data_IF_613883304398
#
_entry.id   IF_613883304398
#
_cell.length_a   1.000
_cell.length_b   1.000
_cell.length_c   1.000
_cell.angle_alpha   90.00
_cell.angle_beta   90.00
_cell.angle_gamma   90.00
#
_symmetry.space_group_name_H-M   'P 1'
#
loop_
_entity.id
_entity.type
_entity.pdbx_description
1 polymer ?
#
# COMPACT_ATOMS: atom_id res chain seq x y z
N UNK A 1 -9.47 14.76 25.89
CA UNK A 1 -8.78 13.87 24.92
C UNK A 1 -7.53 13.91 24.69
N UNK A 2 -6.89 12.85 25.04
CA UNK A 2 -5.42 12.51 24.89
C UNK A 2 -4.98 12.51 23.79
N UNK A 3 -3.70 13.28 23.23
CA UNK A 3 -3.10 13.55 21.86
C UNK A 3 -2.03 13.38 21.97
N UNK A 4 -1.47 12.60 21.20
CA UNK A 4 0.34 12.15 21.27
C UNK A 4 0.97 13.17 20.69
N UNK A 5 1.99 13.30 21.24
CA UNK A 5 3.02 14.49 21.05
C UNK A 5 3.53 14.73 19.44
N UNK A 6 3.45 13.67 18.62
CA UNK A 6 3.78 13.27 17.32
C UNK A 6 2.97 14.56 16.60
N UNK A 7 1.70 14.80 16.74
CA UNK A 7 0.66 15.81 16.43
C UNK A 7 0.68 16.99 16.67
N UNK A 8 1.45 17.49 17.45
CA UNK A 8 2.25 18.75 18.00
C UNK A 8 2.44 19.67 16.17
N UNK A 9 1.32 20.85 16.56
CA UNK A 9 1.90 21.85 15.59
C UNK A 9 1.43 21.33 14.09
N UNK A 10 0.28 20.24 14.21
CA UNK A 10 -0.78 20.33 13.27
C UNK A 10 -2.04 20.52 13.26
N UNK A 11 -3.11 21.34 12.15
CA UNK A 11 -3.91 21.04 12.18
C UNK A 11 -4.94 20.08 12.73
N UNK A 12 -5.06 19.78 13.80
CA UNK A 12 -5.77 19.11 14.98
C UNK A 12 -7.28 18.65 14.43
N UNK A 13 -7.96 19.88 13.77
CA UNK A 13 -9.41 19.86 13.27
C UNK A 13 -9.25 19.05 12.07
N UNK A 14 -8.11 19.44 10.96
CA UNK A 14 -8.53 18.67 10.10
C UNK A 14 -7.55 17.34 9.92
N UNK A 15 -6.91 16.99 10.93
CA UNK A 15 -6.43 15.40 11.26
C UNK A 15 -7.40 14.84 11.60
N UNK A 16 -8.24 15.53 12.82
CA UNK A 16 -9.45 14.60 12.85
C UNK A 16 -10.38 14.21 12.13
N UNK A 17 -10.86 15.36 11.42
CA UNK A 17 -11.93 14.77 10.37
C UNK A 17 -11.01 14.25 9.04
N UNK A 18 -10.23 14.31 8.59
CA UNK A 18 -9.28 12.87 7.61
C UNK A 18 -9.33 11.31 8.17
N UNK A 19 -9.00 11.67 9.84
CA UNK A 19 -8.82 10.20 9.95
C UNK A 19 -10.09 9.87 10.22
N UNK A 20 -11.18 10.87 10.64
CA UNK A 20 -12.70 9.86 10.43
C UNK A 20 -13.28 9.65 9.35
N UNK A 21 -13.13 10.48 8.20
CA UNK A 21 -13.50 10.13 6.79
C UNK A 21 -13.15 9.05 6.29
N UNK A 22 -10.96 8.37 6.67
CA UNK A 22 -10.90 7.45 6.50
C UNK A 22 -10.92 6.31 6.87
N UNK A 23 -11.26 6.42 8.06
CA UNK A 23 -11.77 5.22 9.50
C UNK A 23 -13.01 4.99 8.60
N UNK A 24 -14.03 5.25 8.45
CA UNK A 24 -15.22 5.64 8.44
C UNK A 24 -15.51 4.53 6.77
N UNK A 25 -14.28 4.76 6.21
CA UNK A 25 -13.92 4.14 5.01
C UNK A 25 -13.51 2.84 4.94
N UNK A 26 -12.46 2.23 5.72
CA UNK A 26 -11.76 1.01 6.31
C UNK A 26 -12.65 0.19 6.53
N UNK A 27 -13.27 0.54 8.02
CA UNK A 27 -14.54 -0.18 8.14
C UNK A 27 -15.76 -0.57 7.27
N UNK A 28 -16.10 0.02 6.36
CA UNK A 28 -16.91 -0.35 5.14
C UNK A 28 -16.08 -1.36 4.66
N UNK A 29 -15.16 -1.58 4.45
CA UNK A 29 -13.90 -2.42 3.34
C UNK A 29 -13.80 -3.52 3.94
N UNK A 30 -13.38 -3.31 5.01
CA UNK A 30 -13.45 -4.68 6.16
C UNK A 30 -14.31 -5.63 6.13
N UNK A 31 -15.25 -4.69 6.77
CA UNK A 31 -16.50 -5.82 6.61
C UNK A 31 -17.18 -6.49 5.31
N UNK A 32 -16.61 -6.19 4.78
CA UNK A 32 -17.15 -6.49 3.44
C UNK A 32 -16.01 -8.08 3.05
N UNK A 33 -14.56 -7.37 3.41
CA UNK A 33 -13.93 -8.91 3.19
C UNK A 33 -13.56 -10.09 4.57
N UNK A 34 -14.35 -9.32 5.47
CA UNK A 34 -15.40 -10.46 6.19
C UNK A 34 -16.41 -11.25 5.95
N UNK A 35 -17.49 -10.60 5.02
CA UNK A 35 -17.91 -11.82 4.74
C UNK A 35 -17.76 -12.25 3.75
N UNK A 36 -16.39 -12.63 3.14
CA UNK A 36 -15.54 -13.56 2.15
C UNK A 36 -14.56 -14.28 3.44
N UNK A 37 -14.62 -13.86 4.59
CA UNK A 37 -13.90 -14.75 6.14
C UNK A 37 -14.35 -14.74 7.09
N UNK A 38 -14.05 -16.34 7.93
CA UNK A 38 -14.35 -15.85 9.20
C UNK A 38 -14.07 -15.53 10.27
N UNK A 39 -13.95 -13.93 10.50
CA UNK A 39 -13.68 -13.13 11.46
C UNK A 39 -14.84 -12.54 11.90
N UNK A 40 -14.82 -12.32 13.18
CA UNK A 40 -16.41 -12.12 13.73
C UNK A 40 -16.02 -11.14 14.57
N UNK A 41 -15.04 -10.32 14.83
CA UNK A 41 -14.74 -9.17 15.32
C UNK A 41 -14.13 -7.68 14.44
N UNK A 42 -14.41 -6.99 14.49
CA UNK A 42 -14.14 -5.58 13.90
C UNK A 42 -13.08 -4.72 15.03
N UNK A 43 -11.96 -4.77 14.84
CA UNK A 43 -11.48 -3.41 15.94
C UNK A 43 -11.77 -2.08 15.17
N UNK A 44 -11.76 -2.00 13.93
CA UNK A 44 -11.88 -0.75 13.50
C UNK A 44 -13.55 -0.20 13.30
N UNK A 45 -14.53 -0.92 13.56
CA UNK A 45 -15.99 -0.71 13.29
C UNK A 45 -16.54 0.19 13.99
N UNK A 46 -15.83 1.28 15.01
CA UNK A 46 -16.22 2.38 15.47
C UNK A 46 -14.71 3.23 14.71
N UNK A 47 -15.76 4.00 13.73
CA UNK A 47 -14.58 5.32 13.00
C UNK A 47 -13.96 5.94 13.99
N UNK A 48 -15.33 6.76 15.16
CA UNK A 48 -14.66 7.91 15.89
C UNK A 48 -13.55 6.97 17.56
N UNK A 49 -13.69 5.59 17.05
CA UNK A 49 -12.86 5.57 18.49
C UNK A 49 -11.17 4.89 17.74
N UNK A 50 -11.45 4.23 16.36
CA UNK A 50 -10.45 4.41 15.76
C UNK A 50 -9.65 5.85 15.14
N UNK A 51 -10.14 6.89 15.23
CA UNK A 51 -9.67 8.15 14.99
C UNK A 51 -8.79 8.63 16.05
N UNK A 52 -10.02 8.16 17.54
CA UNK A 52 -9.28 8.66 18.85
C UNK A 52 -8.21 8.28 18.85
N UNK A 53 -7.70 6.40 18.85
CA UNK A 53 -6.94 6.02 19.20
C UNK A 53 -5.88 6.29 18.32
N UNK A 54 -6.05 6.67 16.86
CA UNK A 54 -4.93 6.87 15.84
C UNK A 54 -4.06 8.02 16.54
N UNK A 55 -4.83 9.41 17.38
CA UNK A 55 -4.16 10.48 17.90
C UNK A 55 -3.85 10.56 18.89
N UNK A 56 -4.08 9.63 19.63
CA UNK A 56 -3.96 9.04 21.09
C UNK A 56 -2.86 8.28 21.44
N UNK A 57 -2.33 7.20 20.14
CA UNK A 57 -0.84 6.30 20.66
C UNK A 57 -0.14 7.44 20.00
N UNK A 58 1.44 7.00 20.73
CA UNK A 58 2.48 8.06 20.90
C UNK A 58 3.38 7.57 19.57
N UNK A 59 2.70 7.34 18.45
CA UNK A 59 3.26 6.74 17.06
C UNK A 59 2.87 7.41 16.20
N UNK A 60 3.02 8.04 14.95
CA UNK A 60 2.03 8.46 13.99
C UNK A 60 1.75 6.87 12.83
N UNK A 61 2.49 6.07 12.72
CA UNK A 61 1.97 4.95 11.51
C UNK A 61 0.83 4.63 11.71
N UNK A 62 0.51 4.78 12.66
CA UNK A 62 -1.89 3.73 12.85
C UNK A 62 -2.41 5.28 11.83
N UNK A 63 -1.63 6.38 12.37
CA UNK A 63 -2.64 7.66 11.46
C UNK A 63 -2.50 7.88 10.39
N UNK A 64 -0.76 7.93 10.05
CA UNK A 64 -0.58 7.78 8.40
C UNK A 64 -1.43 6.24 7.74
N UNK A 65 -1.53 5.29 8.46
CA UNK A 65 -2.08 3.77 6.90
C UNK A 65 -3.53 4.63 7.12
N UNK A 66 -4.29 4.53 8.42
CA UNK A 66 -5.62 5.30 7.87
C UNK A 66 -5.83 6.56 6.91
N UNK A 67 -4.97 7.54 7.07
CA UNK A 67 -4.81 8.64 6.43
C UNK A 67 -4.88 7.54 4.74
N UNK A 68 -3.42 7.30 4.34
CA UNK A 68 -2.76 7.08 3.04
C UNK A 68 -4.05 5.84 2.34
N UNK A 69 -4.55 4.94 3.40
CA UNK A 69 -5.78 3.89 2.84
C UNK A 69 -6.67 4.53 1.91
N UNK A 70 -6.97 4.36 0.80
CA UNK A 70 -7.82 5.30 -0.10
C UNK A 70 -9.06 4.23 0.51
N UNK A 71 -10.28 5.84 0.47
CA UNK A 71 -11.49 5.10 0.47
C UNK A 71 -11.72 4.03 -1.04
N UNK A 72 -11.77 3.01 -0.71
CA UNK A 72 -12.70 1.57 -1.81
C UNK A 72 -14.14 2.45 -2.01
N UNK A 73 -14.08 1.93 -3.68
CA UNK A 73 -15.11 2.24 -4.77
C UNK A 73 -16.27 0.79 -3.33
N UNK A 74 -17.25 1.14 -3.00
CA UNK A 74 -18.35 0.17 -2.50
C UNK A 74 -18.75 -1.01 -2.78
N UNK A 75 -17.73 -0.98 -4.52
CA UNK A 75 -18.69 -2.04 -5.06
C UNK A 75 -17.77 -3.13 -5.65
N UNK A 76 -16.37 -2.86 -5.92
CA UNK A 76 -15.41 -3.95 -6.09
C UNK A 76 -14.54 -4.25 -4.71
N UNK A 77 -14.11 -5.98 -4.48
CA UNK A 77 -13.43 -6.91 -3.90
C UNK A 77 -11.85 -5.95 -4.04
N UNK A 78 -11.34 -5.99 -2.95
CA UNK A 78 -9.43 -5.94 -3.25
C UNK A 78 -8.46 -6.62 -3.88
N UNK A 79 -7.73 -6.34 -5.04
CA UNK A 79 -7.30 -6.87 -5.90
C UNK A 79 -6.45 -8.30 -5.40
N UNK A 80 -6.08 -8.62 -3.79
CA UNK A 80 -5.79 -9.59 -3.01
C UNK A 80 -6.83 -10.67 -2.55
N UNK A 81 -8.02 -9.73 -2.40
CA UNK A 81 -9.16 -10.92 -2.28
C UNK A 81 -9.22 -11.87 -3.28
N UNK A 82 -9.22 -11.13 -4.79
CA UNK A 82 -9.92 -11.31 -5.79
C UNK A 82 -8.81 -12.34 -6.29
N UNK A 83 -7.64 -12.40 -5.91
CA UNK A 83 -6.47 -13.33 -6.32
C UNK A 83 -6.45 -15.00 -5.39
N UNK A 84 -7.01 -14.39 -3.77
CA UNK A 84 -7.31 -15.66 -3.49
C UNK A 84 -8.08 -16.18 -3.44
N UNK A 85 -9.19 -15.60 -4.08
CA UNK A 85 -10.38 -16.57 -4.30
C UNK A 85 -10.08 -17.55 -5.78
N UNK A 86 -9.76 -16.51 -6.36
CA UNK A 86 -9.30 -17.26 -7.66
C UNK A 86 -8.08 -18.96 -7.14
N UNK A 87 -7.08 -18.45 -6.70
CA UNK A 87 -6.43 -19.62 -6.19
C UNK A 87 -7.02 -20.48 -5.45
N UNK A 88 -7.83 -20.38 -4.33
CA UNK A 88 -8.63 -21.30 -3.92
C UNK A 88 -9.86 -22.39 -4.86
N UNK A 89 -10.06 -21.22 -5.84
CA UNK A 89 -11.23 -22.00 -6.71
C UNK A 89 -10.61 -23.01 -7.74
N UNK A 90 -9.15 -22.46 -7.91
CA UNK A 90 -8.58 -23.62 -8.99
C UNK A 90 -7.03 -24.53 -7.96
N UNK A 91 -7.56 -24.29 -6.61
CA UNK A 91 -6.56 -25.64 -5.93
C UNK A 91 -4.77 -25.02 -5.92
N UNK A 92 -4.70 -23.62 -6.37
CA UNK A 92 -3.59 -23.41 -6.31
C UNK A 92 -2.80 -22.66 -4.99
N UNK A 93 -1.34 -22.93 -4.74
CA UNK A 93 -0.89 -23.06 -3.56
C UNK A 93 -0.65 -21.14 -3.54
N UNK A 94 -1.32 -20.68 -2.12
CA UNK A 94 -0.72 -19.05 -2.05
C UNK A 94 0.65 -19.14 -0.94
N UNK A 95 1.62 -18.43 -1.80
CA UNK A 95 3.14 -18.16 -1.18
C UNK A 95 2.66 -16.46 -0.54
N UNK A 96 2.96 -16.21 0.36
CA UNK A 96 3.28 -14.70 1.35
C UNK A 96 5.10 -14.12 1.16
N UNK A 97 4.45 -12.97 0.22
CA UNK A 97 6.06 -12.36 0.44
C UNK A 97 6.67 -12.05 1.84
N UNK A 98 5.46 -11.26 1.89
CA UNK A 98 5.91 -10.94 3.26
C UNK A 98 5.18 -11.38 4.64
N UNK A 99 5.88 -11.47 5.68
CA UNK A 99 5.02 -11.36 7.02
C UNK A 99 4.43 -10.15 8.26
N UNK A 100 3.71 -9.97 8.38
CA UNK A 100 3.27 -8.97 9.82
C UNK A 100 4.48 -8.77 10.44
N UNK A 101 5.52 -9.72 10.74
CA UNK A 101 6.55 -9.25 11.73
C UNK A 101 7.66 -8.63 10.83
N UNK A 102 7.62 -9.18 9.43
CA UNK A 102 8.64 -7.95 8.02
C UNK A 102 8.06 -7.27 7.81
N UNK A 103 6.62 -6.50 8.08
CA UNK A 103 6.03 -5.46 7.76
C UNK A 103 6.39 -4.24 9.03
N UNK A 104 6.07 -5.02 10.21
CA UNK A 104 7.01 -4.06 11.55
C UNK A 104 8.00 -3.84 11.76
N UNK A 105 9.26 -5.05 11.59
CA UNK A 105 10.38 -4.83 11.32
C UNK A 105 10.82 -2.96 10.45
N UNK A 106 10.32 -3.84 9.00
CA UNK A 106 10.27 -2.56 8.21
C UNK A 106 10.00 -1.04 8.38
N UNK A 107 8.42 -1.18 9.02
CA UNK A 107 7.71 0.22 9.36
C UNK A 107 8.59 0.38 11.08
N UNK A 108 9.71 0.22 11.69
CA UNK A 108 10.74 0.70 12.95
C UNK A 108 11.54 1.03 12.11
N UNK A 109 11.74 0.63 10.98
CA UNK A 109 13.01 1.44 10.82
C UNK A 109 13.59 2.88 9.87
N UNK A 110 11.77 2.84 9.88
CA UNK A 110 11.66 4.22 9.29
C UNK A 110 11.72 5.28 10.09
N UNK A 111 12.38 6.51 10.11
CA UNK A 111 12.31 7.38 11.15
C UNK A 111 10.91 7.99 11.29
N UNK A 112 10.52 8.20 12.54
CA UNK A 112 8.98 9.05 13.05
C UNK A 112 8.87 10.65 12.65
N UNK A 113 10.10 10.99 12.07
CA UNK A 113 9.54 12.07 11.17
C UNK A 113 9.05 12.29 9.56
N UNK A 114 9.15 11.36 9.25
CA UNK A 114 8.91 10.49 7.97
C UNK A 114 7.40 10.83 8.18
N UNK A 115 7.15 9.89 8.45
CA UNK A 115 5.49 9.51 9.08
C UNK A 115 4.41 10.81 9.46
N UNK A 116 5.39 11.37 10.21
CA UNK A 116 4.29 13.15 10.75
C UNK A 116 4.71 14.08 9.42
N UNK A 117 5.70 13.75 8.32
CA UNK A 117 6.05 14.72 7.60
C UNK A 117 5.10 14.32 5.90
N UNK A 118 4.68 12.93 6.01
CA UNK A 118 3.65 12.47 5.14
C UNK A 118 2.14 13.08 5.96
N UNK A 119 1.82 12.81 6.67
CA UNK A 119 0.50 13.31 7.40
C UNK A 119 0.71 14.49 7.33
N UNK A 120 1.47 15.28 7.74
CA UNK A 120 1.62 17.04 7.48
C UNK A 120 1.20 17.32 6.09
N UNK A 121 1.65 17.03 4.58
CA UNK A 121 1.51 17.14 3.46
C UNK A 121 -0.04 16.74 3.04
N UNK A 122 -0.69 15.59 3.32
CA UNK A 122 -1.98 14.94 3.20
C UNK A 122 -2.72 16.08 3.79
N UNK A 123 -2.41 16.86 5.08
CA UNK A 123 -3.60 18.01 5.18
C UNK A 123 -3.11 19.36 4.94
N UNK A 124 -2.26 19.38 4.01
CA UNK A 124 -1.72 20.46 3.54
C UNK A 124 -2.54 20.57 1.97
N UNK A 125 -2.79 19.19 1.64
CA UNK A 125 -3.76 19.17 0.12
C UNK A 125 -3.25 19.78 -0.58
N UNK A 126 -1.84 19.73 -1.03
CA UNK A 126 -1.26 19.96 -1.93
C UNK A 126 -1.53 20.01 -3.56
N UNK A 127 -2.16 20.66 -4.09
CA UNK A 127 -3.01 20.63 -5.72
C UNK A 127 -1.38 19.55 -6.26
N UNK A 128 -1.99 18.56 -6.98
CA UNK A 128 -0.90 17.87 -8.03
C UNK A 128 -0.92 19.19 -9.29
N UNK A 129 0.50 19.84 -9.30
CA UNK A 129 1.12 20.69 -9.97
C UNK A 129 0.15 20.14 -11.56
N UNK A 130 0.17 21.07 -12.34
CA UNK A 130 -0.77 20.43 -13.88
C UNK A 130 0.07 19.64 -14.19
N UNK A 131 1.58 19.22 -14.58
CA UNK A 131 2.48 18.32 -15.41
C UNK A 131 2.99 17.40 -14.27
N UNK A 132 2.44 17.61 -13.20
CA UNK A 132 2.49 15.96 -12.09
C UNK A 132 1.78 15.04 -12.41
N UNK A 133 2.44 13.27 -13.49
CA UNK A 133 1.97 12.91 -13.56
C UNK A 133 0.88 12.07 -12.28
N UNK A 134 1.68 12.74 -11.17
CA UNK A 134 1.22 11.80 -9.82
C UNK A 134 1.56 10.24 -10.11
N UNK A 135 1.77 10.04 -8.95
CA UNK A 135 1.85 8.17 -8.41
C UNK A 135 0.80 7.16 -9.36
N UNK A 136 -0.71 7.45 -9.71
CA UNK A 136 -1.56 6.81 -10.55
C UNK A 136 -0.94 6.68 -12.46
N UNK A 137 -0.27 7.96 -12.83
CA UNK A 137 0.03 8.48 -13.92
C UNK A 137 1.64 7.94 -14.66
N UNK A 138 2.22 7.78 -13.42
CA UNK A 138 3.51 7.27 -13.55
C UNK A 138 3.27 5.65 -13.86
N UNK A 139 2.63 4.99 -12.53
CA UNK A 139 2.41 3.51 -12.89
C UNK A 139 1.60 2.81 -13.59
N UNK A 140 0.93 3.86 -14.48
CA UNK A 140 -0.32 3.51 -15.98
C UNK A 140 0.65 3.33 -16.74
N UNK A 141 1.77 4.49 -16.73
CA UNK A 141 2.64 4.31 -18.25
C UNK A 141 4.12 3.47 -17.68
N UNK A 142 4.06 2.45 -16.56
CA UNK A 142 5.00 2.01 -16.38
C UNK A 142 6.25 2.34 -16.07
N UNK A 143 6.86 3.44 -16.09
CA UNK A 143 7.53 4.12 -15.25
C UNK A 143 8.10 4.32 -13.87
N UNK A 144 8.69 3.46 -13.61
CA UNK A 144 8.41 2.94 -12.22
C UNK A 144 10.12 3.24 -11.62
N UNK A 145 10.95 3.32 -12.84
CA UNK A 145 11.84 3.93 -12.31
C UNK A 145 12.16 5.78 -11.72
N UNK A 146 10.82 6.39 -12.17
CA UNK A 146 10.64 7.88 -12.12
C UNK A 146 9.77 7.82 -10.34
N UNK A 147 8.97 6.62 -10.42
CA UNK A 147 8.17 6.52 -9.40
C UNK A 147 8.86 6.34 -7.97
N UNK A 148 10.13 5.37 -8.72
CA UNK A 148 10.99 5.34 -6.92
C UNK A 148 11.85 6.62 -6.57
N UNK A 149 12.11 7.77 -7.78
CA UNK A 149 11.92 8.86 -7.51
C UNK A 149 11.21 9.54 -7.02
N UNK A 150 10.11 9.73 -7.08
CA UNK A 150 8.47 10.02 -6.55
C UNK A 150 8.98 10.68 -5.09
N UNK A 151 8.65 12.63 -5.02
CA UNK A 151 9.23 12.42 -3.81
C UNK A 151 7.34 13.45 -3.18
N UNK A 152 6.98 13.20 -2.08
CA UNK A 152 6.15 13.93 -1.88
C UNK A 152 6.96 15.09 -1.01
N UNK A 153 5.67 16.17 -1.29
CA UNK A 153 5.75 17.27 -1.12
C UNK A 153 6.04 17.73 0.47
N UNK A 154 6.95 18.58 0.82
CA UNK A 154 6.98 18.41 2.09
C UNK A 154 7.57 17.78 3.12
N UNK A 155 8.35 16.52 2.31
CA UNK A 155 8.92 15.58 2.84
C UNK A 155 10.37 15.46 2.36
N UNK A 156 11.34 15.52 3.48
CA UNK A 156 12.99 15.75 2.68
C UNK A 156 13.58 14.62 2.18
N UNK A 157 13.92 14.60 1.44
CA UNK A 157 14.51 13.91 0.73
C UNK A 157 15.11 12.50 1.40
N UNK A 158 16.09 13.24 1.92
CA UNK A 158 16.62 12.34 3.15
C UNK A 158 15.53 11.43 3.77
N UNK A 159 14.34 12.00 4.34
CA UNK A 159 13.65 10.87 4.68
C UNK A 159 12.89 9.91 4.00
N UNK A 160 12.75 10.22 2.70
CA UNK A 160 12.23 9.96 1.62
C UNK A 160 12.92 8.82 1.51
N UNK A 161 14.29 8.83 1.68
CA UNK A 161 15.29 7.89 1.07
C UNK A 161 15.10 7.15 2.12
N UNK A 162 15.36 7.00 3.67
CA UNK A 162 15.28 6.58 4.59
C UNK A 162 14.27 5.54 4.29
N UNK A 163 12.93 6.09 4.05
CA UNK A 163 11.72 4.95 4.41
C UNK A 163 11.87 4.20 2.78
N UNK A 164 12.27 5.11 1.76
CA UNK A 164 12.35 3.76 0.45
C UNK A 164 13.38 2.73 0.92
N UNK A 165 14.74 2.94 1.58
CA UNK A 165 15.23 2.05 2.06
C UNK A 165 14.83 0.96 3.20
N UNK A 166 13.92 1.21 3.94
CA UNK A 166 13.27 0.22 4.72
C UNK A 166 11.93 -0.77 3.98
N UNK A 167 11.16 0.62 3.58
CA UNK A 167 9.89 -0.17 2.92
C UNK A 167 9.99 -0.78 1.52
N UNK A 168 10.77 -0.84 0.97
CA UNK A 168 11.36 -1.20 -0.25
C UNK A 168 12.69 -2.06 -0.46
N UNK A 169 13.72 -1.63 -0.40
CA UNK A 169 15.09 -2.20 -0.37
C UNK A 169 15.20 -3.30 0.14
N UNK A 170 14.70 -3.13 1.73
CA UNK A 170 15.36 -4.43 2.52
C UNK A 170 14.32 -5.32 2.08
N UNK A 171 13.17 -5.11 2.14
CA UNK A 171 12.11 -5.85 1.65
C UNK A 171 11.87 -6.57 0.36
N UNK A 172 12.29 -5.86 -0.74
CA UNK A 172 12.56 -6.34 -2.16
C UNK A 172 13.76 -7.90 -1.78
N UNK A 173 14.77 -7.30 -0.96
CA UNK A 173 16.10 -7.91 -1.22
C UNK A 173 15.44 -9.44 -0.09
N UNK A 174 14.53 -9.65 1.19
CA UNK A 174 13.96 -10.62 1.63
C UNK A 174 13.23 -11.34 1.02
N UNK A 175 12.24 -10.93 -0.24
CA UNK A 175 11.47 -11.41 -0.85
C UNK A 175 11.89 -12.23 -1.83
N UNK A 176 13.63 -11.77 -2.28
CA UNK A 176 13.80 -12.26 -3.91
C UNK A 176 14.11 -13.76 -3.85
N UNK A 177 14.69 -14.10 -2.74
CA UNK A 177 14.68 -16.01 -2.36
C UNK A 177 13.49 -16.64 -2.67
N UNK A 178 12.40 -16.05 -2.35
CA UNK A 178 11.11 -16.78 -2.72
C UNK A 178 10.43 -16.87 -3.90
N UNK A 179 10.27 -15.34 -4.63
CA UNK A 179 10.37 -15.09 -5.57
C UNK A 179 10.89 -15.83 -6.59
N UNK A 180 12.32 -15.72 -6.25
CA UNK A 180 13.23 -16.39 -7.53
C UNK A 180 13.01 -18.39 -7.46
N UNK A 181 12.50 -18.57 -6.57
CA UNK A 181 12.15 -19.81 -5.99
C UNK A 181 10.45 -20.62 -6.74
N UNK A 182 9.90 -19.57 -6.50
CA UNK A 182 8.48 -19.82 -7.11
C UNK A 182 8.25 -19.71 -8.79
N UNK A 183 9.22 -18.17 -9.09
CA UNK A 183 9.62 -18.19 -10.62
C UNK A 183 10.43 -19.07 -11.76
N UNK A 184 10.90 -19.78 -10.93
CA UNK A 184 12.01 -21.05 -11.68
C UNK A 184 10.73 -21.98 -11.61
N UNK A 185 10.49 -22.57 -10.72
CA UNK A 185 8.87 -23.41 -11.00
C UNK A 185 7.70 -23.22 -11.85
N UNK A 186 7.92 -22.20 -12.82
CA UNK A 186 6.96 -21.54 -13.36
C UNK A 186 5.48 -21.09 -13.19
N UNK A 187 4.87 -20.93 -13.86
CA UNK A 187 3.60 -20.43 -14.22
C UNK A 187 2.79 -19.95 -12.71
N UNK A 188 3.87 -19.21 -12.12
CA UNK A 188 4.03 -18.03 -10.82
C UNK A 188 3.04 -16.86 -11.25
N UNK A 189 2.21 -15.88 -10.44
CA UNK A 189 1.45 -14.91 -10.46
C UNK A 189 2.17 -14.29 -9.34
N UNK A 190 2.63 -13.21 -9.88
CA UNK A 190 3.21 -12.53 -8.15
C UNK A 190 2.22 -10.74 -7.95
N UNK A 191 1.69 -10.71 -7.14
CA UNK A 191 0.88 -9.49 -6.54
C UNK A 191 1.96 -8.66 -5.63
N UNK A 192 2.52 -7.73 -6.32
CA UNK A 192 2.97 -6.74 -4.98
C UNK A 192 2.69 -5.50 -5.24
N UNK A 193 2.78 -4.24 -5.02
CA UNK A 193 2.62 -2.84 -4.88
C UNK A 193 3.66 -2.56 -5.54
N UNK A 194 3.23 -1.37 -6.48
CA UNK A 194 4.20 -0.54 -7.47
C UNK A 194 4.77 -0.01 -7.18
N UNK A 195 5.04 0.63 -6.16
CA UNK A 195 6.41 1.05 -5.48
C UNK A 195 7.73 0.16 -5.14
N UNK A 196 7.32 -1.05 -5.37
CA UNK A 196 8.32 -2.09 -5.10
C UNK A 196 9.03 -2.58 -6.72
N UNK A 197 9.09 -1.54 -7.82
CA UNK A 197 9.40 -1.85 -8.84
C UNK A 197 10.61 -0.96 -9.61
N UNK A 198 10.78 0.04 -9.19
CA UNK A 198 11.98 0.79 -10.51
C UNK A 198 12.73 1.04 -8.88
N UNK A 199 14.25 1.84 -9.41
CA UNK A 199 15.37 1.61 -9.08
C UNK A 199 16.02 0.43 -8.84
N UNK A 200 17.44 0.71 -8.66
CA UNK A 200 18.70 -0.25 -8.35
C UNK A 200 17.63 -1.41 -7.26
N UNK A 201 17.26 -1.04 -5.90
CA UNK A 201 17.01 -2.01 -5.02
C UNK A 201 15.31 -2.55 -5.53
N UNK A 202 15.09 -1.47 -6.56
CA UNK A 202 13.42 -2.80 -7.38
C UNK A 202 13.58 -4.09 -7.74
N UNK A 203 11.94 -4.46 -7.81
CA UNK A 203 11.96 -5.99 -8.10
C UNK A 203 12.54 -6.10 -9.58
N UNK A 204 12.29 -5.19 -10.32
CA UNK A 204 12.75 -5.23 -12.01
C UNK A 204 14.41 -5.51 -12.46
N UNK A 205 14.84 -4.83 -11.33
CA UNK A 205 16.09 -4.54 -11.63
C UNK A 205 16.74 -5.91 -10.63
N UNK A 206 16.32 -6.71 -9.65
CA UNK A 206 16.96 -7.49 -8.56
C UNK A 206 16.18 -8.92 -9.74
N UNK A 207 15.25 -8.95 -10.29
CA UNK A 207 14.91 -10.47 -10.67
C UNK A 207 15.68 -10.18 -12.36
N UNK A 208 16.18 -8.91 -12.82
CA UNK A 208 16.94 -9.35 -13.98
C UNK A 208 18.37 -9.51 -13.59
N UNK A 209 18.66 -8.86 -12.33
CA UNK A 209 20.19 -9.57 -12.31
C UNK A 209 20.03 -11.16 -11.98
N UNK A 210 18.75 -11.50 -11.18
CA UNK A 210 19.07 -13.13 -11.11
C UNK A 210 18.63 -14.08 -12.68
N UNK A 211 18.85 -13.38 -13.65
CA UNK A 211 18.79 -14.30 -14.76
C UNK A 211 17.11 -14.48 -15.67
N UNK A 212 16.44 -13.35 -15.09
CA UNK A 212 14.85 -13.16 -15.90
C UNK A 212 14.77 -12.52 -16.47
N UNK A 213 13.82 -12.83 -17.30
CA UNK A 213 13.89 -11.29 -18.61
C UNK A 213 12.32 -10.47 -17.77
N UNK A 214 12.24 -9.56 -17.58
CA UNK A 214 11.58 -8.83 -17.13
C UNK A 214 10.78 -8.18 -18.18
N UNK A 215 10.02 -8.27 -18.74
CA UNK A 215 8.95 -7.09 -20.14
C UNK A 215 7.91 -6.60 -19.46
N UNK A 216 7.38 -5.37 -20.02
CA UNK A 216 6.04 -5.19 -19.85
C UNK A 216 4.86 -6.30 -20.25
N UNK A 217 3.73 -6.46 -19.27
CA UNK A 217 3.21 -7.06 -20.45
C UNK A 217 1.59 -6.02 -20.15
N UNK A 218 0.69 -6.12 -21.68
CA UNK A 218 -0.22 -5.26 -21.69
C UNK A 218 -1.73 -6.21 -20.92
N UNK A 219 -2.02 -5.76 -19.79
CA UNK A 219 -3.50 -6.21 -19.57
C UNK A 219 -5.12 -6.10 -20.43
N UNK A 220 -5.47 -6.95 -20.58
CA UNK A 220 -6.79 -6.42 -21.57
C UNK A 220 -7.61 -5.58 -21.03
N UNK A 221 -7.86 -4.61 -21.64
CA UNK A 221 -8.80 -3.36 -21.42
C UNK A 221 -10.22 -4.31 -20.99
N UNK A 222 -10.63 -3.80 -19.62
CA UNK A 222 -11.99 -4.25 -18.84
C UNK A 222 -12.09 -3.00 -18.95
N UNK A 223 -13.61 -3.19 -20.32
CA UNK A 223 -14.49 -1.81 -20.07
C UNK A 223 -15.34 -0.91 -19.35
N UNK A 224 -14.79 -0.16 -19.30
CA UNK A 224 -15.29 1.03 -17.99
C UNK A 224 -17.05 0.30 -17.87
N UNK A 225 -17.13 -0.09 -16.71
CA UNK A 225 -18.95 -0.17 -16.25
C UNK A 225 -18.90 -1.88 -16.05
N UNK A 226 -17.87 -2.49 -16.92
CA UNK A 226 -17.99 -3.93 -16.54
C UNK A 226 -17.37 -4.19 -15.17
N UNK A 227 -18.19 -4.81 -14.16
CA UNK A 227 -17.66 -5.50 -12.89
C UNK A 227 -17.32 -6.29 -13.30
N UNK A 228 -15.33 -6.65 -13.28
CA UNK A 228 -14.75 -7.88 -13.64
C UNK A 228 -15.18 -9.31 -12.37
N UNK A 229 -16.20 -9.95 -13.79
CA UNK A 229 -16.48 -10.79 -12.16
C UNK A 229 -15.37 -12.13 -12.34
N UNK A 230 -15.78 -13.05 -11.68
CA UNK A 230 -14.73 -14.31 -11.81
C UNK A 230 -14.99 -15.09 -12.86
N UNK A 231 -16.51 -14.75 -13.46
CA UNK A 231 -16.29 -15.83 -15.10
C UNK A 231 -15.51 -14.97 -15.92
N UNK A 232 -15.37 -13.53 -15.77
CA UNK A 232 -14.13 -13.25 -17.18
C UNK A 232 -12.71 -13.53 -17.09
N UNK A 233 -12.20 -14.15 -15.91
CA UNK A 233 -11.17 -14.47 -15.59
C UNK A 233 -10.75 -16.17 -15.65
N UNK A 234 -11.39 -16.69 -16.54
CA UNK A 234 -11.46 -18.25 -16.63
C UNK A 234 -11.35 -18.07 -18.59
#
# INVERSE_FOLDING_TARGET
MLIAAWAAGLDLGRLRSALLAHAGCLSRSESRSRQLSDFRHDPFADPQLTAQVAMAIPKPEMADWILETPCARADAPARDDVLHLVAAAHHLPTVWLDTPYGKARAERAVPPAFWRAVIASILAGHPAAEEDPGFLGLVNRGAFDQLAGYHIAGVSVALAEAAHQALVVERNRDWLPVLVRELRRGRAVVLAGAGHFGGEGGLIALLRAAGFTVVPAALPEFAPGHPVTFEDLQ
#
